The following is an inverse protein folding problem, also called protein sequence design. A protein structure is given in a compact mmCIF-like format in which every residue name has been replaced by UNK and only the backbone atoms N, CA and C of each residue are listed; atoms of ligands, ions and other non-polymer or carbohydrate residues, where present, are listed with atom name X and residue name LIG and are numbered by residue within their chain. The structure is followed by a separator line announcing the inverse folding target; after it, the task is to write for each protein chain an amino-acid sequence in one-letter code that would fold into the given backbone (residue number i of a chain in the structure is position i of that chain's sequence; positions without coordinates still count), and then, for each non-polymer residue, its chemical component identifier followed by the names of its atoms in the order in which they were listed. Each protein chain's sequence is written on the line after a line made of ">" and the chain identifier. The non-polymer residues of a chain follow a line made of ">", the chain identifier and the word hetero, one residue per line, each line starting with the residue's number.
data_IF_071758715417
#
_entry.id   IF_071758715417
#
_cell.length_a   1.000
_cell.length_b   1.000
_cell.length_c   1.000
_cell.angle_alpha   90.00
_cell.angle_beta   90.00
_cell.angle_gamma   90.00
#
_symmetry.space_group_name_H-M   'P 1'
#
loop_
_entity.id
_entity.type
_entity.pdbx_description
1 polymer ?
#
# COMPACT_ATOMS: atom_id res chain seq x y z
N UNK A 1 23.53 -0.80 -13.39
CA UNK A 1 22.51 -0.29 -12.66
C UNK A 1 22.14 -2.05 -12.19
N UNK A 2 22.39 -2.62 -11.18
CA UNK A 2 22.24 -3.64 -10.04
C UNK A 2 21.00 -3.63 -9.75
N UNK A 3 20.37 -5.33 -10.10
CA UNK A 3 19.28 -5.62 -9.84
C UNK A 3 18.61 -5.71 -8.56
N UNK A 4 19.58 -5.20 -7.74
CA UNK A 4 19.68 -4.98 -5.78
C UNK A 4 18.29 -3.40 -6.03
N UNK A 5 18.00 -3.25 -6.05
CA UNK A 5 17.65 -1.46 -6.03
C UNK A 5 15.99 -1.81 -6.27
N UNK A 6 16.02 -2.68 -7.07
CA UNK A 6 14.59 -2.66 -7.80
C UNK A 6 13.45 -3.29 -7.22
N UNK A 7 12.27 -2.91 -6.79
CA UNK A 7 10.91 -3.58 -6.50
C UNK A 7 10.26 -3.91 -7.42
N UNK A 8 9.79 -5.51 -7.60
CA UNK A 8 9.21 -5.77 -8.87
C UNK A 8 7.73 -6.28 -7.81
N UNK A 9 7.48 -5.21 -7.36
CA UNK A 9 6.03 -5.22 -6.27
C UNK A 9 6.00 -3.81 -5.53
N UNK A 10 5.11 -3.84 -4.34
CA UNK A 10 5.49 -2.66 -3.06
C UNK A 10 5.98 -3.66 -1.54
N UNK A 11 7.00 -2.47 -1.92
CA UNK A 11 7.64 -2.87 -0.35
C UNK A 11 7.03 -1.68 0.88
N UNK A 12 6.79 -2.42 1.99
CA UNK A 12 6.36 -1.18 3.14
C UNK A 12 7.59 -1.35 4.15
N UNK A 13 8.10 -0.35 4.46
CA UNK A 13 9.58 -0.52 5.60
C UNK A 13 8.66 0.19 6.63
N UNK A 14 8.43 -0.45 7.55
CA UNK A 14 7.50 -0.12 9.17
C UNK A 14 8.31 -0.45 10.10
N UNK A 15 7.73 0.13 11.47
CA UNK A 15 8.04 -0.59 13.06
C UNK A 15 6.87 -0.68 13.76
N UNK A 16 7.39 -1.39 14.55
CA UNK A 16 5.95 -1.46 16.08
C UNK A 16 5.78 0.02 16.44
N UNK A 17 4.21 0.33 16.98
CA UNK A 17 4.13 1.57 17.63
C UNK A 17 3.82 2.50 16.49
N UNK A 18 3.93 2.12 15.02
CA UNK A 18 4.07 3.71 14.18
C UNK A 18 2.26 4.32 14.06
N UNK A 19 1.93 5.02 14.32
CA UNK A 19 0.59 4.84 13.92
C UNK A 19 0.20 5.21 12.42
N UNK A 20 1.34 5.94 11.67
CA UNK A 20 1.44 6.16 10.17
C UNK A 20 1.28 5.26 9.37
N UNK A 21 2.30 3.88 9.90
CA UNK A 21 2.44 2.71 9.24
C UNK A 21 1.03 2.23 9.29
N UNK A 22 0.61 1.94 10.43
CA UNK A 22 -0.98 0.82 10.42
C UNK A 22 -1.91 1.82 9.34
N UNK A 23 -1.77 3.01 9.86
CA UNK A 23 -2.82 3.75 8.78
C UNK A 23 -2.50 3.53 7.12
N UNK A 24 -1.57 3.87 6.83
CA UNK A 24 -0.90 3.46 5.20
C UNK A 24 -1.54 2.12 4.80
N UNK A 25 -0.95 0.99 6.03
CA UNK A 25 -1.02 -0.44 5.37
C UNK A 25 -2.30 -1.04 5.57
N UNK A 26 -3.21 -0.30 6.33
CA UNK A 26 -5.18 -0.54 6.29
C UNK A 26 -5.06 -0.44 5.14
N UNK A 27 -4.93 1.08 4.46
CA UNK A 27 -5.84 1.46 3.68
C UNK A 27 -5.01 1.18 2.60
N UNK A 28 -3.97 0.46 2.23
CA UNK A 28 -3.49 -0.10 0.76
C UNK A 28 -4.64 -1.80 1.25
N UNK A 29 -4.62 -2.55 2.02
CA UNK A 29 -5.55 -3.34 2.05
C UNK A 29 -6.51 -3.21 1.89
N UNK A 30 -7.16 -2.40 2.16
CA UNK A 30 -8.86 -1.89 2.00
C UNK A 30 -8.86 -2.08 0.53
N UNK A 31 -7.80 -0.83 -0.46
CA UNK A 31 -7.62 -1.19 -1.89
C UNK A 31 -7.59 -2.41 -2.51
N UNK A 32 -6.99 -3.25 -2.25
CA UNK A 32 -7.10 -4.74 -2.22
C UNK A 32 -5.52 -4.53 -2.88
N UNK A 33 -4.83 -3.89 -2.73
CA UNK A 33 -2.92 -3.80 -2.80
C UNK A 33 -2.27 -4.57 -1.85
N UNK A 34 -1.58 -5.68 -2.62
CA UNK A 34 -0.68 -6.67 -1.65
C UNK A 34 0.50 -5.77 -1.57
N UNK A 35 1.31 -6.04 -0.17
CA UNK A 35 2.32 -5.47 -0.38
C UNK A 35 3.53 -6.64 0.18
N UNK A 36 4.47 -6.38 0.23
CA UNK A 36 5.37 -6.93 1.14
C UNK A 36 5.96 -5.77 2.13
N UNK A 37 5.34 -6.00 3.49
CA UNK A 37 5.86 -5.43 4.84
C UNK A 37 6.85 -5.72 5.47
N UNK A 38 7.85 -5.02 5.85
CA UNK A 38 9.36 -5.47 6.11
C UNK A 38 9.46 -4.78 7.54
N UNK A 39 10.09 -5.07 9.20
CA UNK A 39 10.14 -4.15 9.85
C UNK A 39 11.26 -4.09 9.80
N UNK A 40 11.93 -2.69 9.91
CA UNK A 40 12.90 -2.18 9.98
C UNK A 40 13.91 -2.59 11.64
N UNK A 41 13.28 -2.52 12.50
CA UNK A 41 13.82 -3.21 13.81
C UNK A 41 14.78 -4.57 13.70
N UNK A 42 13.85 -5.20 12.82
CA UNK A 42 14.13 -6.93 12.48
C UNK A 42 15.13 -6.72 11.53
N UNK A 43 15.14 -6.15 10.41
CA UNK A 43 16.04 -6.16 9.33
C UNK A 43 16.61 -4.98 9.15
N UNK A 44 18.12 -5.06 9.30
CA UNK A 44 19.06 -4.05 9.35
C UNK A 44 19.08 -3.67 8.24
N UNK A 45 19.33 -4.54 6.58
CA UNK A 45 18.91 -4.04 5.40
C UNK A 45 17.92 -3.10 5.17
N UNK A 46 16.57 -3.37 5.63
CA UNK A 46 15.72 -2.56 5.57
C UNK A 46 15.53 -1.38 6.37
N UNK A 47 16.39 -0.85 7.31
CA UNK A 47 17.06 0.01 8.09
C UNK A 47 18.13 0.91 6.99
N UNK A 48 18.94 0.32 6.88
CA UNK A 48 19.94 0.88 6.14
C UNK A 48 19.19 1.62 4.60
N UNK A 49 17.85 0.55 4.01
CA UNK A 49 17.27 1.49 2.59
C UNK A 49 16.76 2.38 3.50
N UNK A 50 16.09 2.93 4.37
CA UNK A 50 15.32 4.05 5.12
C UNK A 50 16.28 4.37 4.70
N UNK A 51 17.39 4.61 5.81
CA UNK A 51 18.86 5.39 6.03
C UNK A 51 19.03 6.51 4.63
N UNK A 52 19.27 5.46 3.45
CA UNK A 52 19.62 5.86 2.56
C UNK A 52 18.87 6.86 1.71
N UNK A 53 17.27 6.84 2.03
CA UNK A 53 16.41 7.43 0.83
C UNK A 53 16.45 8.89 1.86
N UNK A 54 16.07 9.08 2.97
CA UNK A 54 15.73 10.01 4.01
C UNK A 54 16.88 10.95 4.66
N UNK A 55 18.01 10.80 3.79
CA UNK A 55 19.40 11.36 4.35
C UNK A 55 19.89 10.85 5.59
N UNK A 56 19.80 9.70 6.39
CA UNK A 56 20.09 9.12 7.57
C UNK A 56 19.56 9.02 8.71
N UNK A 57 18.13 9.24 8.56
CA UNK A 57 16.49 9.00 9.52
C UNK A 57 15.77 7.66 9.17
N UNK A 58 15.62 6.92 10.36
CA UNK A 58 14.69 6.07 9.86
C UNK A 58 13.38 6.33 10.06
N UNK A 59 12.87 7.22 8.97
CA UNK A 59 11.98 7.66 8.81
C UNK A 59 10.81 6.56 8.00
N UNK A 60 9.63 6.25 9.25
CA UNK A 60 8.67 5.19 8.07
C UNK A 60 7.33 5.86 8.14
N UNK A 61 6.16 5.29 7.70
CA UNK A 61 6.05 4.14 6.47
C UNK A 61 7.48 4.92 5.21
N UNK A 62 8.02 3.88 4.72
CA UNK A 62 8.94 4.24 3.81
C UNK A 62 8.57 3.17 2.71
N UNK A 63 7.90 3.63 1.17
CA UNK A 63 7.43 2.53 0.82
C UNK A 63 8.31 2.62 -0.59
N UNK A 64 8.86 1.09 -1.19
CA UNK A 64 9.51 1.07 -2.63
C UNK A 64 8.21 0.77 -3.90
N UNK A 65 8.33 1.01 -4.55
CA UNK A 65 8.12 0.76 -6.00
C UNK A 65 8.77 0.70 -7.17
N UNK A 66 8.71 -0.10 -7.61
CA UNK A 66 9.94 0.27 -8.92
C UNK A 66 11.37 0.74 -8.53
N UNK A 67 11.88 1.54 -9.27
CA UNK A 67 13.32 2.36 -8.73
C UNK A 67 12.61 3.38 -7.80
N UNK A 68 11.41 3.81 -7.20
CA UNK A 68 11.62 5.02 -6.52
C UNK A 68 11.24 4.31 -4.86
N UNK A 69 11.51 5.67 -3.98
CA UNK A 69 11.34 5.50 -2.90
C UNK A 69 10.26 6.87 -2.50
N UNK A 70 9.49 6.23 -1.80
CA UNK A 70 8.30 6.95 -1.03
C UNK A 70 8.72 7.27 0.90
N UNK A 71 8.44 8.62 0.99
CA UNK A 71 8.82 8.79 2.38
C UNK A 71 7.17 9.49 2.63
N UNK A 72 6.41 8.20 3.92
CA UNK A 72 5.26 8.64 4.26
C UNK A 72 4.53 9.25 3.35
N UNK A 73 3.98 8.24 2.14
CA UNK A 73 3.05 8.80 1.29
C UNK A 73 1.69 8.06 1.66
N UNK A 74 0.85 8.81 0.97
CA UNK A 74 -0.40 8.53 0.86
C UNK A 74 -1.13 7.70 -0.64
N UNK A 75 -1.85 6.55 -0.11
CA UNK A 75 -2.19 5.70 -1.11
C UNK A 75 -2.37 6.12 -2.50
N UNK A 76 -2.50 7.25 -2.76
CA UNK A 76 -2.96 7.54 -3.92
C UNK A 76 -1.32 8.01 -4.66
N UNK A 77 -0.51 8.57 -4.06
CA UNK A 77 0.92 8.68 -4.24
C UNK A 77 1.43 7.16 -4.81
N UNK A 78 1.38 6.43 -3.99
CA UNK A 78 1.61 4.77 -4.62
C UNK A 78 1.15 4.45 -5.73
N UNK A 79 -0.26 4.60 -5.80
CA UNK A 79 -1.47 4.29 -7.15
C UNK A 79 -0.78 5.00 -8.28
N UNK A 80 -0.05 5.96 -7.59
CA UNK A 80 0.49 6.63 -9.51
C UNK A 80 1.94 6.28 -9.26
N UNK A 81 2.80 5.98 -8.34
CA UNK A 81 3.56 5.23 -8.21
C UNK A 81 3.79 3.71 -9.05
N UNK A 82 2.93 3.15 -9.19
CA UNK A 82 2.65 1.96 -9.35
C UNK A 82 2.52 1.95 -11.35
N UNK A 83 1.32 2.75 -11.55
CA UNK A 83 1.39 3.33 -12.89
C UNK A 83 2.74 3.62 -14.03
N UNK A 84 3.14 4.39 -13.00
CA UNK A 84 4.71 4.95 -13.58
C UNK A 84 5.71 4.36 -13.66
N UNK A 85 5.63 3.26 -12.41
CA UNK A 85 6.96 2.57 -12.84
C UNK A 85 7.28 1.25 -13.37
N UNK A 86 5.63 0.26 -12.83
CA UNK A 86 5.54 -0.72 -13.38
C UNK A 86 4.33 -0.85 -14.33
N UNK A 87 4.64 -0.14 -14.93
CA UNK A 87 3.04 0.02 -16.11
C UNK A 87 2.60 -1.39 -16.58
N UNK A 88 3.73 -2.15 -16.77
CA UNK A 88 2.90 -3.37 -17.26
C UNK A 88 2.20 -4.24 -16.47
N UNK A 89 2.66 -3.79 -15.19
CA UNK A 89 1.94 -4.71 -14.09
C UNK A 89 0.72 -3.68 -13.21
N UNK A 90 0.84 -2.92 -13.78
CA UNK A 90 -0.48 -1.61 -12.77
C UNK A 90 -1.95 -2.54 -13.04
N UNK A 91 -2.15 -3.39 -13.52
CA UNK A 91 -3.75 -3.94 -14.13
C UNK A 91 -3.75 -5.43 -13.00
N UNK A 92 -2.51 -5.91 -12.42
CA UNK A 92 -2.64 -7.14 -11.49
C UNK A 92 -2.42 -6.12 -10.09
N UNK A 93 -1.51 -5.35 -9.94
CA UNK A 93 -1.28 -4.32 -8.89
C UNK A 93 -1.81 -3.96 -7.97
N UNK A 94 -2.94 -2.95 -9.01
CA UNK A 94 -4.48 -2.25 -8.57
C UNK A 94 -5.86 -2.90 -9.12
N UNK A 95 -6.10 -3.47 -8.08
CA UNK A 95 -7.45 -4.24 -8.38
C UNK A 95 -8.22 -3.37 -9.13
N UNK A 96 -9.05 -4.00 -9.43
CA UNK A 96 -10.64 -3.00 -9.52
C UNK A 96 -11.39 -3.03 -8.13
N UNK A 97 -11.84 -2.02 -7.86
CA UNK A 97 -12.77 -1.57 -6.98
C UNK A 97 -13.56 -2.35 -6.79
N UNK A 98 -13.60 -3.42 -5.67
CA UNK A 98 -14.30 -5.12 -5.54
C UNK A 98 -16.13 -3.94 -5.53
N UNK A 99 -16.75 -4.27 -6.27
CA UNK A 99 -18.04 -3.60 -6.44
C UNK A 99 -18.62 -4.38 -5.26
N UNK A 100 -19.31 -3.34 -4.21
CA UNK A 100 -19.97 -4.09 -3.44
C UNK A 100 -21.27 -4.35 -3.61
N UNK A 101 -21.92 -5.51 -3.40
CA UNK A 101 -23.30 -6.25 -3.78
C UNK A 101 -23.92 -4.75 -2.96
N UNK A 102 -25.23 -3.84 -3.60
CA UNK A 102 -25.86 -3.03 -3.14
C UNK A 102 -27.04 -3.89 -2.38
N UNK A 103 -26.96 -3.84 -1.24
CA UNK A 103 -27.85 -4.31 -0.45
C UNK A 103 -29.84 -4.39 -1.22
N UNK A 104 -30.37 -5.02 -1.54
CA UNK A 104 -31.01 -4.90 -2.37
C UNK A 104 -31.92 -4.63 -0.67
N UNK A 105 -32.57 -3.45 -0.54
CA UNK A 105 -33.87 -3.11 0.60
C UNK A 105 -34.73 -3.69 0.07
N UNK A 106 -35.00 -5.01 0.12
CA UNK A 106 -36.29 -5.93 -0.32
C UNK A 106 -37.22 -4.59 0.61
N UNK A 107 -37.98 -3.81 0.03
CA UNK A 107 -39.50 -2.90 0.57
C UNK A 107 -40.24 -4.26 0.58
N UNK A 108 -40.34 -5.17 1.77
CA UNK A 108 -41.71 -5.92 2.21
C UNK A 108 -42.27 -4.97 2.21
N UNK A 109 -43.64 -4.50 1.45
CA UNK A 109 -45.19 -3.85 1.38
C UNK A 109 -45.40 -4.57 2.29
N UNK A 110 -46.21 -4.62 3.27
CA UNK A 110 -47.12 -5.37 4.17
C UNK A 110 -48.81 -5.02 4.05
N UNK A 111 -49.38 -5.49 3.50
CA UNK A 111 -50.93 -5.46 2.73
C UNK A 111 -51.43 -5.59 4.26
N UNK A 112 -52.70 -4.65 4.02
CA UNK A 112 -53.44 -5.14 5.37
C UNK A 112 -54.68 -4.76 4.82
N UNK A 113 -55.64 -4.85 4.07
CA UNK A 113 -57.24 -5.22 3.91
C UNK A 113 -57.58 -4.68 5.74
N UNK A 114 -58.78 -4.33 5.48
CA UNK A 114 -59.46 -4.04 6.45
C UNK A 114 -60.86 -2.80 5.83
#
# INVERSE_FOLDING_TARGET
>A
MTSADFVDGIEVLWRPGCPFCSRLRRALRRRGIDTREIDIWQDRAAAARVRAVTGGDETVPTVFVGRVALVNPGVREIEAAIERELPERAGELLPAPVSRPRKLLSRIGFPLRG
#
